data_IF_424537572005
#
_entry.id   IF_424537572005
#
_cell.length_a   1.000
_cell.length_b   1.000
_cell.length_c   1.000
_cell.angle_alpha   90.00
_cell.angle_beta   90.00
_cell.angle_gamma   90.00
#
_symmetry.space_group_name_H-M   'P 1'
#
loop_
_entity.id
_entity.type
_entity.pdbx_description
1 polymer ?
#
# COMPACT_ATOMS: atom_id res chain seq x y z
N UNK A 1 -6.75 -76.94 -44.90
CA UNK A 1 -5.46 -77.18 -45.58
C UNK A 1 -3.96 -76.33 -45.87
N UNK A 2 -3.08 -76.15 -45.26
CA UNK A 2 -1.57 -76.06 -46.05
C UNK A 2 -1.58 -74.02 -46.09
N UNK A 3 -0.64 -73.32 -45.81
CA UNK A 3 0.76 -73.93 -45.12
C UNK A 3 1.26 -72.20 -45.00
N UNK A 4 1.80 -72.01 -43.92
CA UNK A 4 2.89 -70.85 -44.02
C UNK A 4 3.99 -70.66 -45.33
N UNK A 5 4.35 -69.08 -45.34
CA UNK A 5 5.91 -68.81 -46.07
C UNK A 5 6.07 -67.63 -45.56
N UNK A 6 7.49 -67.79 -45.57
CA UNK A 6 8.20 -66.76 -44.57
C UNK A 6 9.22 -65.63 -45.79
N UNK A 7 9.56 -64.72 -44.72
CA UNK A 7 11.01 -63.60 -45.60
C UNK A 7 10.24 -63.01 -46.69
N UNK A 8 11.20 -61.62 -46.85
CA UNK A 8 11.78 -61.25 -46.06
C UNK A 8 12.49 -59.73 -46.69
N UNK A 9 12.61 -58.29 -46.00
CA UNK A 9 13.95 -58.05 -46.31
C UNK A 9 13.42 -55.95 -46.00
N UNK A 10 14.24 -55.60 -45.24
CA UNK A 10 14.95 -54.47 -44.99
C UNK A 10 14.12 -52.89 -45.45
N UNK A 11 13.62 -52.44 -44.70
CA UNK A 11 14.27 -50.68 -45.35
C UNK A 11 13.80 -49.81 -44.01
N UNK A 12 14.82 -49.63 -43.03
CA UNK A 12 15.88 -48.88 -42.92
C UNK A 12 15.42 -47.60 -42.40
N UNK A 13 15.52 -47.02 -41.21
CA UNK A 13 14.88 -45.58 -40.88
C UNK A 13 14.62 -45.28 -39.25
N UNK A 14 16.18 -45.58 -38.80
CA UNK A 14 16.16 -45.16 -37.46
C UNK A 14 16.10 -43.51 -37.30
N UNK A 15 15.25 -42.57 -37.40
CA UNK A 15 15.46 -41.25 -36.81
C UNK A 15 15.89 -40.84 -35.93
N UNK A 16 16.96 -40.51 -35.26
CA UNK A 16 17.71 -40.12 -34.46
C UNK A 16 17.26 -38.46 -34.31
N UNK A 17 16.56 -38.43 -33.22
CA UNK A 17 15.75 -37.23 -33.11
C UNK A 17 16.43 -36.54 -32.07
N UNK A 18 17.61 -35.71 -32.58
CA UNK A 18 18.63 -34.73 -32.09
C UNK A 18 17.72 -34.00 -30.63
N UNK A 19 17.38 -34.09 -29.65
CA UNK A 19 17.06 -33.30 -28.32
C UNK A 19 18.04 -31.62 -28.51
N UNK A 20 17.96 -31.20 -29.53
CA UNK A 20 19.08 -29.71 -29.49
C UNK A 20 18.20 -28.95 -27.87
N UNK A 21 19.40 -29.08 -26.72
CA UNK A 21 19.04 -28.32 -25.77
C UNK A 21 19.10 -27.23 -26.42
N UNK A 22 18.15 -26.05 -26.05
CA UNK A 22 18.62 -24.68 -26.76
C UNK A 22 18.70 -24.34 -25.66
N UNK A 23 20.21 -22.97 -25.33
CA UNK A 23 19.99 -22.94 -23.94
C UNK A 23 19.23 -21.55 -23.90
N UNK A 24 18.47 -21.26 -23.01
CA UNK A 24 17.06 -20.57 -22.34
C UNK A 24 18.16 -19.32 -22.21
N UNK A 25 18.65 -18.50 -23.11
CA UNK A 25 18.72 -17.11 -23.00
C UNK A 25 17.33 -16.24 -22.34
N UNK A 26 17.60 -16.28 -21.67
CA UNK A 26 16.43 -15.44 -20.30
C UNK A 26 17.47 -14.19 -20.82
N UNK A 27 16.03 -13.40 -21.73
CA UNK A 27 16.46 -11.75 -22.64
C UNK A 27 15.95 -11.37 -21.40
N UNK A 28 16.71 -10.83 -20.72
CA UNK A 28 16.43 -9.83 -19.75
C UNK A 28 15.84 -8.39 -21.01
N UNK A 29 14.60 -8.56 -21.19
CA UNK A 29 14.32 -6.85 -21.58
C UNK A 29 14.62 -6.12 -20.91
N UNK A 30 14.88 -5.06 -20.68
CA UNK A 30 15.29 -3.93 -20.65
C UNK A 30 13.82 -3.44 -20.18
N UNK A 31 13.12 -3.98 -19.38
CA UNK A 31 11.83 -2.88 -18.99
C UNK A 31 12.19 -1.84 -18.69
N UNK A 32 11.30 -0.91 -19.37
CA UNK A 32 11.34 0.53 -18.89
C UNK A 32 11.29 0.79 -17.19
N UNK A 33 12.37 2.19 -16.75
CA UNK A 33 12.27 2.19 -15.46
C UNK A 33 10.84 2.35 -14.77
N UNK A 34 10.70 1.80 -13.15
CA UNK A 34 9.00 1.69 -13.19
C UNK A 34 8.78 3.20 -12.45
N UNK A 35 9.82 4.14 -12.69
CA UNK A 35 9.47 5.73 -12.96
C UNK A 35 9.10 6.33 -13.73
N UNK A 36 9.05 5.50 -15.29
CA UNK A 36 8.60 6.35 -16.16
C UNK A 36 7.96 7.13 -16.49
N UNK A 37 6.63 6.43 -15.96
CA UNK A 37 5.13 7.26 -15.43
C UNK A 37 4.90 8.20 -14.50
N UNK A 38 6.25 8.53 -13.48
CA UNK A 38 5.59 9.99 -12.83
C UNK A 38 6.56 10.78 -13.59
N UNK A 39 6.95 11.06 -14.18
CA UNK A 39 7.53 12.05 -14.99
C UNK A 39 6.64 13.46 -15.37
N UNK A 40 5.06 12.54 -15.45
CA UNK A 40 4.50 13.76 -15.84
C UNK A 40 3.14 13.97 -14.68
N UNK A 41 3.35 13.57 -13.39
CA UNK A 41 2.57 13.80 -12.82
C UNK A 41 2.68 15.30 -12.00
N UNK A 42 1.70 15.58 -11.09
CA UNK A 42 1.73 16.87 -10.75
C UNK A 42 3.26 16.76 -8.97
N UNK A 43 3.75 15.80 -8.88
CA UNK A 43 5.13 15.62 -7.94
C UNK A 43 5.45 14.37 -8.24
N UNK A 44 6.25 14.44 -9.26
CA UNK A 44 7.16 13.46 -9.86
C UNK A 44 7.81 12.41 -8.64
N UNK A 45 7.70 12.50 -7.51
CA UNK A 45 8.56 11.91 -6.47
C UNK A 45 7.50 10.89 -5.90
N UNK A 46 5.91 11.48 -6.18
CA UNK A 46 5.00 10.56 -5.48
C UNK A 46 4.15 10.03 -6.43
N UNK A 47 3.57 8.89 -6.00
CA UNK A 47 2.66 8.07 -7.23
C UNK A 47 0.83 8.97 -6.70
N UNK A 48 0.39 9.08 -7.59
CA UNK A 48 -1.01 9.60 -8.26
C UNK A 48 -1.72 9.02 -7.33
N UNK A 49 -1.57 7.76 -6.64
CA UNK A 49 -2.54 7.20 -4.73
C UNK A 49 -2.39 7.77 -4.12
N UNK A 50 -0.52 8.22 -4.15
CA UNK A 50 -0.32 8.72 -2.55
C UNK A 50 -0.88 10.01 -2.23
N UNK A 51 -0.52 10.45 -3.66
CA UNK A 51 -0.82 12.28 -3.90
C UNK A 51 -2.07 12.18 -3.24
N UNK A 52 -3.51 11.10 -3.86
CA UNK A 52 -4.86 11.52 -3.88
C UNK A 52 -5.22 10.73 -2.03
N UNK A 53 -4.12 10.31 -1.67
CA UNK A 53 -4.28 9.48 -0.87
C UNK A 53 -3.93 10.79 0.46
N UNK A 54 -3.25 11.33 0.16
CA UNK A 54 -2.63 12.60 1.24
C UNK A 54 -4.02 13.77 0.98
N UNK A 55 -4.00 13.62 0.10
CA UNK A 55 -5.01 15.07 -0.36
C UNK A 55 -6.51 14.23 0.41
N UNK A 56 -6.76 13.42 0.61
CA UNK A 56 -8.20 12.77 1.19
C UNK A 56 -7.88 12.50 2.62
N UNK A 57 -6.81 12.70 2.73
CA UNK A 57 -5.80 12.49 4.72
C UNK A 57 -6.50 10.69 4.99
N UNK A 58 -6.00 9.75 4.11
CA UNK A 58 -6.27 8.55 4.01
C UNK A 58 -5.79 7.77 4.99
N UNK A 59 -5.75 6.48 5.24
CA UNK A 59 -4.49 6.26 6.51
C UNK A 59 -3.68 5.37 6.16
N UNK A 60 -3.68 5.31 4.89
CA UNK A 60 -2.20 4.32 4.09
C UNK A 60 -1.53 3.51 4.67
N UNK A 61 -2.25 2.96 5.45
CA UNK A 61 -1.68 1.40 6.19
C UNK A 61 -0.89 2.17 7.76
N UNK A 62 -0.85 3.86 7.72
CA UNK A 62 0.21 3.94 9.06
C UNK A 62 -0.31 4.20 10.63
N UNK A 63 -1.93 3.52 10.50
CA UNK A 63 -2.26 3.16 11.93
C UNK A 63 -2.13 1.61 11.72
N UNK A 64 -1.53 0.62 11.11
CA UNK A 64 -1.82 -0.50 11.47
C UNK A 64 -0.97 -1.69 12.34
N UNK A 65 -0.70 -0.66 13.43
CA UNK A 65 0.23 -1.02 14.56
C UNK A 65 -0.85 -1.06 15.97
N UNK A 66 -1.66 0.29 15.62
CA UNK A 66 -2.81 0.15 16.49
C UNK A 66 -4.02 -0.96 16.01
N UNK A 67 -4.80 -0.65 15.00
CA UNK A 67 -5.63 -1.82 14.30
C UNK A 67 -5.23 -3.46 14.66
N UNK A 68 -4.17 -3.74 14.69
CA UNK A 68 -3.60 -5.05 14.72
C UNK A 68 -3.43 -5.37 16.37
N UNK A 69 -3.60 -4.26 17.19
CA UNK A 69 -3.08 -4.67 18.26
C UNK A 69 -4.41 -3.76 19.10
N UNK A 70 -5.39 -4.37 18.72
CA UNK A 70 -6.63 -3.80 19.24
C UNK A 70 -7.29 -2.77 19.61
N UNK A 71 -7.08 -1.36 18.89
CA UNK A 71 -7.23 -0.21 18.90
C UNK A 71 -8.31 0.34 17.38
N UNK A 72 -9.54 0.24 17.77
CA UNK A 72 -10.21 0.35 16.18
C UNK A 72 -10.02 1.63 16.02
N UNK A 73 -9.70 1.77 14.59
CA UNK A 73 -9.80 3.13 13.56
C UNK A 73 -11.31 3.54 13.59
N UNK A 74 -11.06 5.45 14.07
CA UNK A 74 -12.99 5.48 14.29
C UNK A 74 -13.51 5.64 12.36
N UNK A 75 -13.21 5.48 11.19
CA UNK A 75 -13.70 4.91 10.26
C UNK A 75 -14.73 3.89 9.98
N UNK A 76 -13.78 2.94 10.47
CA UNK A 76 -14.20 0.91 10.67
C UNK A 76 -15.24 0.90 11.97
N UNK A 77 -15.19 2.22 12.95
CA UNK A 77 -16.53 2.27 14.32
C UNK A 77 -17.41 3.02 13.51
N UNK A 78 -17.20 3.77 12.32
CA UNK A 78 -18.45 4.58 12.06
C UNK A 78 -19.13 3.45 10.67
N UNK A 79 -18.62 2.91 10.16
CA UNK A 79 -18.98 1.85 9.39
C UNK A 79 -19.80 0.81 10.00
N UNK A 80 -19.23 -0.08 10.97
CA UNK A 80 -19.49 -0.95 11.41
C UNK A 80 -20.31 -0.72 13.29
N UNK A 81 -20.91 0.42 12.98
CA UNK A 81 -21.58 1.29 14.20
C UNK A 81 -23.23 0.45 14.87
N UNK A 82 -23.92 0.28 13.31
CA UNK A 82 -25.49 -1.12 13.68
C UNK A 82 -24.52 -1.95 14.21
N UNK A 83 -23.61 -2.89 13.83
CA UNK A 83 -23.07 -4.10 14.51
C UNK A 83 -22.40 -3.79 16.07
N UNK A 84 -22.28 -3.15 16.00
CA UNK A 84 -21.12 -3.05 17.20
C UNK A 84 -22.22 -2.76 18.56
N UNK A 85 -23.43 -2.08 17.92
CA UNK A 85 -24.12 -1.31 19.21
C UNK A 85 -23.79 -0.02 19.61
N UNK A 86 -23.26 0.42 18.61
CA UNK A 86 -22.99 2.31 19.38
C UNK A 86 -24.23 2.46 19.86
N UNK A 87 -23.88 3.43 20.53
CA UNK A 87 -25.18 4.28 21.02
C UNK A 87 -24.70 5.54 20.21
N UNK A 88 -25.93 6.93 19.78
CA UNK A 88 -25.97 7.60 19.37
C UNK A 88 -24.71 8.44 19.46
N UNK A 89 -24.85 8.91 21.17
CA UNK A 89 -23.63 9.65 21.65
C UNK A 89 -22.32 9.17 21.08
N UNK A 90 -22.28 7.88 21.30
CA UNK A 90 -20.82 7.17 21.12
C UNK A 90 -20.41 7.08 19.44
N UNK A 91 -21.39 6.98 18.69
CA UNK A 91 -21.49 7.56 17.08
C UNK A 91 -20.95 8.86 17.15
N UNK A 92 -21.66 10.20 17.69
CA UNK A 92 -21.42 11.51 17.67
C UNK A 92 -19.93 11.88 18.35
N UNK A 93 -19.29 11.33 19.50
CA UNK A 93 -18.11 11.34 20.06
C UNK A 93 -17.07 10.69 18.92
N UNK A 94 -17.12 9.46 18.09
CA UNK A 94 -16.47 8.96 17.50
C UNK A 94 -15.94 10.06 15.77
N UNK A 95 -16.87 10.01 15.37
CA UNK A 95 -17.62 10.99 14.56
C UNK A 95 -16.56 12.63 14.36
N UNK A 96 -16.77 13.03 15.61
CA UNK A 96 -16.05 14.07 15.88
C UNK A 96 -14.21 14.17 15.98
N UNK A 97 -14.13 12.57 16.41
CA UNK A 97 -12.43 11.91 16.12
C UNK A 97 -11.99 12.44 14.72
N UNK A 98 -12.94 11.49 14.38
CA UNK A 98 -12.64 11.22 12.88
C UNK A 98 -12.28 12.40 12.22
N UNK A 99 -13.25 13.41 12.35
CA UNK A 99 -13.75 14.56 11.79
C UNK A 99 -12.14 15.45 11.43
N UNK A 100 -11.64 15.34 13.48
CA UNK A 100 -11.01 15.98 13.47
C UNK A 100 -9.34 15.46 13.26
N UNK A 101 -9.33 14.10 12.66
CA UNK A 101 -8.41 13.14 12.58
C UNK A 101 -8.19 13.98 11.05
N UNK A 102 -9.08 13.34 9.90
CA UNK A 102 -9.23 13.31 8.76
C UNK A 102 -8.64 15.26 8.31
N UNK A 103 -9.32 15.80 8.92
CA UNK A 103 -9.00 17.48 8.86
C UNK A 103 -7.28 17.75 9.12
N UNK A 104 -6.93 17.17 9.87
CA UNK A 104 -5.23 17.40 10.57
C UNK A 104 -4.64 16.77 8.83
N UNK A 105 -4.76 15.33 8.69
CA UNK A 105 -4.20 14.75 8.02
C UNK A 105 -4.39 15.20 6.57
N UNK A 106 -5.48 15.56 6.22
CA UNK A 106 -5.74 16.32 4.98
C UNK A 106 -4.67 18.05 5.09
N UNK A 107 -4.66 18.75 5.64
CA UNK A 107 -3.59 19.41 6.58
C UNK A 107 -2.30 18.89 5.91
N UNK A 108 -1.93 18.11 7.26
CA UNK A 108 -0.91 17.54 6.59
C UNK A 108 -0.11 16.88 4.85
N UNK A 109 -1.27 16.30 4.72
CA UNK A 109 -0.70 15.75 3.09
C UNK A 109 -0.48 16.71 2.66
N UNK A 110 -0.74 18.19 2.20
CA UNK A 110 -0.62 19.11 1.53
C UNK A 110 0.82 19.88 1.81
N UNK A 111 1.03 19.87 2.98
CA UNK A 111 2.09 20.22 3.52
C UNK A 111 3.77 18.71 2.81
N UNK A 112 3.29 17.44 3.07
CA UNK A 112 4.09 16.94 2.63
C UNK A 112 4.28 16.80 1.14
N UNK A 113 3.13 16.91 0.16
CA UNK A 113 3.24 16.99 -1.35
C UNK A 113 4.09 18.54 -1.51
N UNK A 114 3.82 19.52 -1.13
CA UNK A 114 4.35 20.90 -0.97
C UNK A 114 5.60 20.85 -1.29
N UNK A 115 6.28 19.83 0.08
CA UNK A 115 7.78 19.27 0.72
C UNK A 115 8.57 18.31 -0.24
N UNK A 116 8.06 17.65 -1.20
CA UNK A 116 8.04 16.50 -2.36
C UNK A 116 8.29 17.45 -3.73
N UNK A 117 7.34 18.11 -4.00
CA UNK A 117 7.53 18.95 -4.91
C UNK A 117 8.59 19.51 -4.76
N UNK A 118 9.22 20.78 -4.19
CA UNK A 118 10.12 21.32 -4.05
C UNK A 118 11.84 20.21 -3.66
N UNK A 119 11.54 18.69 -3.40
CA UNK A 119 12.78 17.99 -3.02
C UNK A 119 12.95 17.72 -4.79
N UNK A 120 11.54 17.47 -5.67
CA UNK A 120 11.80 17.38 -6.92
C UNK A 120 12.38 18.34 -8.09
N UNK A 121 11.68 19.63 -7.48
CA UNK A 121 12.58 21.17 -7.74
C UNK A 121 14.08 21.47 -7.89
N UNK A 122 14.35 20.66 -6.55
CA UNK A 122 15.89 20.87 -6.45
C UNK A 122 16.50 20.25 -7.10
N UNK A 123 16.35 18.73 -7.94
CA UNK A 123 17.03 18.07 -8.55
C UNK A 123 17.17 18.13 -9.73
N UNK A 124 15.88 18.65 -10.23
CA UNK A 124 15.48 18.85 -11.49
C UNK A 124 16.38 20.58 -11.95
N UNK A 125 16.92 21.45 -10.88
CA UNK A 125 17.63 22.53 -10.66
C UNK A 125 18.86 21.75 -11.30
N UNK A 126 19.58 20.95 -11.44
CA UNK A 126 20.94 20.13 -11.57
C UNK A 126 21.80 20.67 -10.89
N UNK A 127 21.48 21.08 -9.78
CA UNK A 127 22.64 21.88 -8.50
C UNK A 127 22.32 21.52 -7.23
N UNK A 128 21.80 20.26 -7.30
CA UNK A 128 21.70 19.76 -5.94
C UNK A 128 22.25 19.95 -4.63
N UNK A 129 22.21 20.83 -3.66
CA UNK A 129 23.26 21.13 -2.28
C UNK A 129 23.44 19.79 -1.14
N UNK A 130 24.37 19.26 -0.51
CA UNK A 130 23.88 18.32 -0.11
C UNK A 130 23.19 18.76 1.61
N UNK A 131 23.24 20.13 1.95
CA UNK A 131 22.84 20.29 3.01
C UNK A 131 21.62 20.25 2.80
N UNK A 132 21.08 21.32 1.70
CA UNK A 132 19.39 21.49 1.24
C UNK A 132 18.71 19.94 1.32
N UNK A 133 19.58 19.14 0.75
CA UNK A 133 18.59 17.72 0.63
C UNK A 133 18.96 17.22 2.45
N UNK A 134 20.11 17.14 3.14
CA UNK A 134 19.53 16.56 4.45
C UNK A 134 18.84 17.79 5.44
N UNK A 135 18.27 18.90 4.84
CA UNK A 135 17.26 19.75 5.70
C UNK A 135 16.43 19.31 4.98
N UNK A 136 15.72 19.70 3.62
CA UNK A 136 14.52 18.79 2.87
C UNK A 136 14.17 17.79 3.73
N UNK A 137 14.63 16.70 4.04
CA UNK A 137 14.89 15.24 3.69
C UNK A 137 14.30 14.81 4.95
N UNK A 138 15.24 15.68 6.31
CA UNK A 138 14.53 15.45 7.91
C UNK A 138 13.38 16.34 7.97
N UNK A 139 13.18 17.49 7.70
CA UNK A 139 12.01 17.80 7.21
C UNK A 139 10.26 17.30 6.75
N UNK A 140 10.88 15.99 5.76
CA UNK A 140 9.62 15.20 5.12
C UNK A 140 9.48 14.50 6.17
N UNK A 141 10.46 13.80 6.23
CA UNK A 141 10.86 12.41 8.00
C UNK A 141 9.66 13.42 9.06
N UNK A 142 10.06 14.33 9.36
CA UNK A 142 9.55 14.82 10.60
C UNK A 142 8.08 14.87 10.35
N UNK A 143 7.34 15.65 9.15
CA UNK A 143 6.35 15.50 8.34
C UNK A 143 5.42 14.32 8.54
N UNK A 144 5.67 13.24 7.86
CA UNK A 144 5.74 11.73 7.50
C UNK A 144 5.15 11.31 9.20
N UNK A 145 5.92 11.41 9.90
CA UNK A 145 6.30 10.88 11.55
C UNK A 145 4.94 11.45 12.02
N UNK A 146 4.57 12.95 11.88
CA UNK A 146 3.61 13.61 12.26
C UNK A 146 2.11 13.24 11.65
N UNK A 147 2.25 12.85 10.55
CA UNK A 147 1.04 12.15 10.08
C UNK A 147 0.52 11.03 10.46
N UNK A 148 1.83 10.14 10.60
CA UNK A 148 1.39 8.34 10.97
C UNK A 148 0.67 8.93 12.76
N UNK A 149 1.05 9.72 13.15
CA UNK A 149 1.12 10.27 14.61
C UNK A 149 -0.41 10.59 14.44
N UNK A 150 -1.01 11.35 14.08
CA UNK A 150 -2.26 11.87 13.65
C UNK A 150 -3.33 10.67 13.57
N UNK A 151 -2.72 9.39 12.69
CA UNK A 151 -4.25 8.16 12.32
C UNK A 151 -3.24 7.68 13.75
N UNK A 152 -2.47 7.19 14.60
CA UNK A 152 -2.61 6.76 15.46
C UNK A 152 -3.19 6.89 17.08
N UNK A 153 -2.87 8.15 16.96
CA UNK A 153 -3.77 9.22 18.24
C UNK A 153 -5.14 8.80 17.87
N UNK A 154 -5.81 8.64 16.81
CA UNK A 154 -7.15 8.82 16.45
C UNK A 154 -7.96 7.21 16.95
N UNK A 155 -7.29 6.28 16.74
CA UNK A 155 -7.23 5.19 16.99
C UNK A 155 -7.12 5.01 18.67
N UNK A 156 -6.04 5.44 19.57
CA UNK A 156 -6.63 5.63 20.69
C UNK A 156 -7.14 6.21 21.61
N UNK A 157 -7.92 7.48 20.81
CA UNK A 157 -9.15 8.48 20.92
C UNK A 157 -10.22 7.04 20.69
N UNK A 158 -10.44 6.62 19.69
CA UNK A 158 -11.30 5.81 18.99
C UNK A 158 -11.95 4.72 20.36
N UNK A 159 -10.70 4.06 20.55
CA UNK A 159 -10.59 3.01 21.53
C UNK A 159 -11.42 3.27 23.28
N UNK A 160 -11.25 4.64 23.44
CA UNK A 160 -11.74 5.14 24.65
C UNK A 160 -13.03 5.10 24.59
N UNK A 161 -13.14 5.19 23.51
CA UNK A 161 -15.26 5.36 23.74
C UNK A 161 -15.89 4.31 23.76
N UNK A 162 -15.42 2.79 23.42
CA UNK A 162 -15.62 2.08 23.30
C UNK A 162 -15.56 0.81 24.87
N UNK A 163 -16.76 -0.11 25.31
CA UNK A 163 -16.02 -1.05 26.14
C UNK A 163 -15.76 -2.17 25.57
N UNK A 164 -15.04 -3.16 26.39
CA UNK A 164 -14.23 -4.29 25.95
C UNK A 164 -14.86 -5.21 25.48
N UNK A 165 -16.60 -5.00 25.82
CA UNK A 165 -17.34 -6.09 25.05
C UNK A 165 -17.64 -5.75 23.35
N UNK A 166 -17.38 -4.16 23.01
CA UNK A 166 -17.50 -3.91 21.80
C UNK A 166 -15.86 -3.79 21.13
N UNK A 167 -15.05 -3.97 21.82
CA UNK A 167 -13.78 -4.00 21.28
C UNK A 167 -13.57 -5.47 20.69
N UNK A 168 -13.89 -6.10 21.32
CA UNK A 168 -13.77 -7.64 21.28
C UNK A 168 -15.23 -7.84 20.12
N UNK A 169 -16.21 -7.41 19.45
CA UNK A 169 -16.84 -7.65 18.92
C UNK A 169 -16.49 -6.89 17.86
N UNK A 170 -15.79 -5.92 17.44
CA UNK A 170 -15.31 -4.93 16.42
C UNK A 170 -14.20 -6.21 15.74
N UNK A 171 -12.73 -6.56 17.00
CA UNK A 171 -11.97 -7.26 16.14
C UNK A 171 -12.46 -8.77 15.92
N UNK A 172 -13.41 -9.23 16.08
CA UNK A 172 -14.22 -10.81 15.48
C UNK A 172 -14.55 -9.75 13.63
N UNK A 173 -15.81 -8.66 14.05
CA UNK A 173 -16.13 -8.51 12.61
C UNK A 173 -15.00 -8.23 11.79
N UNK A 174 -14.01 -7.94 11.79
CA UNK A 174 -12.83 -7.51 11.08
C UNK A 174 -11.54 -8.40 11.00
N UNK A 175 -11.96 -9.69 11.52
CA UNK A 175 -11.04 -11.16 11.68
C UNK A 175 -10.00 -11.16 12.41
N UNK A 176 -9.77 -10.24 13.42
CA UNK A 176 -8.06 -10.21 14.45
C UNK A 176 -9.00 -11.43 15.71
N UNK A 177 -9.91 -11.89 15.68
CA UNK A 177 -9.97 -12.63 16.22
C UNK A 177 -11.14 -14.04 16.01
N UNK A 178 -10.44 -15.33 16.18
CA UNK A 178 -11.36 -16.49 15.99
C UNK A 178 -12.38 -16.75 16.86
#
# INVERSE_FOLDING_TARGET
MKTAIFASAWLTGIYLLAMASMPATAQHAHELSPYAHSRGTEVASLTDEEVSELRHGEGMGLARAAELNHFPGPKHLLELAPELGLSNDQVSRIRAIHDRMKSRAIAKGEDIIMAESHLAELFASGKPSIQEMTRVTGHLGTMRGQLQAIHLLAHIESAKELSHVQIRKYDRLRGYLN
#
